data_IF_885350327896
#
_entry.id   IF_885350327896
#
_cell.length_a   1.000
_cell.length_b   1.000
_cell.length_c   1.000
_cell.angle_alpha   90.00
_cell.angle_beta   90.00
_cell.angle_gamma   90.00
#
_symmetry.space_group_name_H-M   'P 1'
#
loop_
_entity.id
_entity.type
_entity.pdbx_description
1 polymer ?
#
# COMPACT_ATOMS: atom_id res chain seq x y z
N UNK A 1 -11.75 -35.77 27.98
CA UNK A 1 -12.61 -34.78 27.99
C UNK A 1 -11.82 -33.76 26.40
N UNK A 2 -12.44 -34.21 25.28
CA UNK A 2 -12.83 -32.81 24.26
C UNK A 2 -11.91 -31.68 24.73
N UNK A 3 -11.16 -30.83 24.13
CA UNK A 3 -11.17 -30.21 23.16
C UNK A 3 -10.24 -29.49 22.06
N UNK A 4 -9.57 -30.25 21.16
CA UNK A 4 -9.57 -29.30 20.02
C UNK A 4 -8.35 -28.38 19.84
N UNK A 5 -7.29 -29.07 18.65
CA UNK A 5 -6.53 -28.29 18.31
C UNK A 5 -6.56 -26.78 17.56
N UNK A 6 -5.44 -26.50 17.14
CA UNK A 6 -5.03 -24.92 16.56
C UNK A 6 -4.61 -23.55 16.94
N UNK A 7 -3.14 -23.37 17.17
CA UNK A 7 -2.54 -22.97 15.33
C UNK A 7 -1.12 -22.92 16.02
N UNK A 8 -0.86 -23.20 14.99
CA UNK A 8 1.01 -22.75 14.15
C UNK A 8 1.71 -22.38 14.19
N UNK A 9 2.83 -22.54 14.68
CA UNK A 9 4.55 -22.40 13.73
C UNK A 9 4.98 -20.70 13.42
N UNK A 10 5.83 -20.46 15.10
CA UNK A 10 6.78 -19.63 14.99
C UNK A 10 8.29 -20.46 14.61
N UNK A 11 8.66 -19.19 13.16
CA UNK A 11 10.35 -19.27 13.19
C UNK A 11 10.32 -17.81 12.72
N UNK A 12 11.22 -17.23 13.89
CA UNK A 12 12.28 -17.32 13.72
C UNK A 12 13.47 -16.44 12.81
N UNK A 13 13.95 -15.02 13.38
CA UNK A 13 14.86 -13.94 12.98
C UNK A 13 15.68 -13.52 14.00
N UNK A 14 16.36 -13.88 14.58
CA UNK A 14 18.04 -13.39 14.91
C UNK A 14 17.91 -12.21 16.37
N UNK A 15 18.76 -12.05 17.49
CA UNK A 15 19.02 -11.79 18.32
C UNK A 15 19.58 -10.27 18.11
N UNK A 16 19.07 -9.17 18.86
CA UNK A 16 20.05 -7.86 19.40
C UNK A 16 19.26 -6.90 19.82
N UNK A 17 19.86 -6.90 21.33
CA UNK A 17 19.42 -5.82 22.14
C UNK A 17 18.70 -4.88 21.71
N UNK A 18 17.94 -4.27 22.61
CA UNK A 18 17.24 -2.85 23.27
C UNK A 18 17.13 -2.31 22.41
N UNK A 19 16.03 -2.08 21.87
CA UNK A 19 15.31 -0.80 21.61
C UNK A 19 14.28 -0.69 21.98
N UNK A 20 12.93 -0.06 22.82
CA UNK A 20 11.64 -0.06 23.31
C UNK A 20 11.23 -0.18 22.16
N UNK A 21 10.26 -1.12 21.60
CA UNK A 21 9.52 -1.18 20.53
C UNK A 21 7.91 -0.81 21.35
N UNK A 22 7.69 1.07 21.19
CA UNK A 22 6.60 0.96 21.15
C UNK A 22 5.63 -0.08 20.84
N UNK A 23 4.68 -0.67 20.68
CA UNK A 23 3.60 -1.57 20.20
C UNK A 23 2.67 -0.66 19.23
N UNK A 24 3.47 -0.37 17.95
CA UNK A 24 2.94 0.85 16.64
C UNK A 24 1.81 -0.20 16.74
N UNK A 25 0.72 1.08 16.74
CA UNK A 25 -1.02 0.43 16.26
C UNK A 25 -0.41 0.97 15.01
N UNK A 26 -0.71 -0.23 14.08
CA UNK A 26 -0.84 -0.19 13.15
C UNK A 26 -2.06 0.78 12.34
N UNK A 27 -1.95 1.99 11.83
CA UNK A 27 -3.36 2.27 11.36
C UNK A 27 -3.64 1.71 10.07
N UNK A 28 -5.00 1.60 9.80
CA UNK A 28 -5.23 0.45 9.05
C UNK A 28 -5.63 1.13 7.78
N UNK A 29 -4.71 0.70 6.37
CA UNK A 29 -4.93 1.34 5.23
C UNK A 29 -6.05 1.38 4.48
N UNK A 30 -6.42 2.88 4.48
CA UNK A 30 -7.53 3.40 3.23
C UNK A 30 -7.39 2.60 2.20
N UNK A 31 -8.50 2.10 1.71
CA UNK A 31 -9.01 1.39 0.60
C UNK A 31 -9.18 2.30 -0.47
N UNK A 32 -8.73 1.87 -1.58
CA UNK A 32 -8.48 2.72 -2.84
C UNK A 32 -10.00 2.59 -3.41
N UNK A 33 -10.55 3.53 -3.45
CA UNK A 33 -11.72 3.58 -4.57
C UNK A 33 -11.75 3.78 -6.01
N UNK A 34 -12.55 3.21 -7.09
CA UNK A 34 -12.43 3.21 -8.37
C UNK A 34 -12.25 4.07 -9.08
N UNK A 35 -13.30 4.92 -8.66
CA UNK A 35 -12.76 6.60 -8.99
C UNK A 35 -11.25 7.12 -8.73
N UNK A 36 -11.19 7.08 -7.30
CA UNK A 36 -9.75 7.27 -6.91
C UNK A 36 -8.96 7.24 -8.01
N UNK A 37 -8.61 5.53 -8.37
CA UNK A 37 -8.04 4.65 -9.13
C UNK A 37 -8.04 5.48 -10.46
N UNK A 38 -9.20 5.52 -11.25
CA UNK A 38 -9.16 5.68 -12.49
C UNK A 38 -8.69 6.88 -12.67
N UNK A 39 -8.60 7.84 -11.64
CA UNK A 39 -8.11 9.07 -11.89
C UNK A 39 -6.82 9.30 -11.73
N UNK A 40 -6.21 8.23 -10.71
CA UNK A 40 -4.45 7.79 -10.79
C UNK A 40 -4.18 8.08 -11.97
N UNK A 41 -4.72 7.00 -13.06
CA UNK A 41 -4.51 5.95 -14.41
C UNK A 41 -4.11 7.33 -15.35
N UNK A 42 -5.63 7.45 -15.16
CA UNK A 42 -5.67 8.99 -16.24
C UNK A 42 -4.37 10.26 -16.05
N UNK A 43 -4.27 10.33 -14.65
CA UNK A 43 -3.33 11.15 -14.53
C UNK A 43 -1.68 10.96 -14.70
N UNK A 44 -1.75 9.48 -14.56
CA UNK A 44 -0.17 8.97 -14.93
C UNK A 44 -0.01 9.02 -16.88
N UNK A 45 -1.41 8.56 -17.16
CA UNK A 45 -1.37 8.44 -18.42
C UNK A 45 -1.12 10.02 -19.49
N UNK A 46 -1.65 11.50 -18.57
CA UNK A 46 -1.75 12.83 -18.81
C UNK A 46 -0.16 13.13 -19.17
N UNK A 47 0.23 12.89 -17.57
CA UNK A 47 1.28 13.92 -16.79
C UNK A 47 2.96 12.90 -16.67
N UNK A 48 2.64 11.43 -16.93
CA UNK A 48 3.97 9.99 -17.22
C UNK A 48 4.18 10.17 -15.55
N UNK A 49 5.19 9.05 -15.49
CA UNK A 49 5.51 8.50 -14.47
C UNK A 49 7.07 9.17 -13.45
N UNK A 50 5.75 10.20 -12.83
CA UNK A 50 7.17 10.96 -12.45
C UNK A 50 6.61 11.76 -11.29
N UNK A 51 5.42 12.51 -11.83
CA UNK A 51 4.56 13.63 -11.50
C UNK A 51 3.82 13.74 -10.62
N UNK A 52 3.67 13.18 -9.44
CA UNK A 52 2.87 12.68 -8.74
C UNK A 52 2.58 14.00 -7.72
N UNK A 53 3.16 14.75 -7.90
CA UNK A 53 2.43 16.33 -6.99
C UNK A 53 1.64 16.80 -7.77
N UNK A 54 1.65 17.02 -8.96
CA UNK A 54 1.10 17.16 -10.28
C UNK A 54 -0.15 17.06 -10.29
N UNK A 55 -0.18 15.51 -10.86
CA UNK A 55 -1.22 14.89 -10.80
C UNK A 55 -2.24 14.57 -9.74
N UNK A 56 -1.88 14.44 -8.23
CA UNK A 56 -2.48 14.91 -7.16
C UNK A 56 -3.11 16.63 -6.86
N UNK A 57 -2.21 17.95 -7.80
CA UNK A 57 -3.16 18.69 -7.51
C UNK A 57 -4.11 19.13 -9.19
N UNK A 58 -3.72 18.40 -10.08
CA UNK A 58 -4.84 18.39 -11.07
C UNK A 58 -6.17 17.45 -11.20
N UNK A 59 -6.01 16.53 -10.25
CA UNK A 59 -7.39 15.95 -9.93
C UNK A 59 -8.27 15.99 -8.26
N UNK A 60 -9.21 15.78 -8.69
CA UNK A 60 -9.94 15.79 -7.02
C UNK A 60 -9.58 14.41 -6.19
N UNK A 61 -8.40 14.72 -5.40
CA UNK A 61 -8.15 13.29 -4.52
C UNK A 61 -8.89 13.83 -3.47
N UNK A 62 -8.89 12.68 -2.35
CA UNK A 62 -9.32 13.33 -0.88
C UNK A 62 -8.05 13.89 -0.03
N UNK A 63 -8.30 14.28 0.45
CA UNK A 63 -7.28 15.24 1.49
C UNK A 63 -6.07 14.25 2.27
N UNK A 64 -6.12 13.51 2.31
CA UNK A 64 -6.07 12.36 2.92
C UNK A 64 -5.16 11.52 1.77
N UNK A 65 -4.90 11.81 0.61
CA UNK A 65 -4.46 11.07 -0.12
C UNK A 65 -3.31 11.92 -0.35
N UNK A 66 -1.78 11.47 -0.15
CA UNK A 66 -0.74 12.37 -0.44
C UNK A 66 0.20 11.90 -1.81
N UNK A 67 0.88 12.37 -2.47
CA UNK A 67 1.91 12.04 -3.55
C UNK A 67 2.38 10.38 -3.38
N UNK A 68 2.77 10.13 -2.27
CA UNK A 68 3.63 9.54 -1.86
C UNK A 68 2.51 7.65 -1.30
N UNK A 69 1.33 8.32 -1.21
CA UNK A 69 0.35 7.37 -1.14
C UNK A 69 -0.06 6.78 -3.01
N UNK A 70 -0.44 8.07 -3.82
CA UNK A 70 -0.11 7.58 -4.95
C UNK A 70 0.87 6.64 -5.98
N UNK A 71 2.08 7.01 -5.28
CA UNK A 71 3.62 6.25 -5.86
C UNK A 71 3.27 4.79 -5.57
N UNK A 72 3.04 4.51 -4.61
CA UNK A 72 2.88 3.41 -3.86
C UNK A 72 1.92 2.15 -4.25
N UNK A 73 0.56 2.95 -4.61
CA UNK A 73 -0.75 2.35 -5.40
C UNK A 73 -0.10 2.07 -6.39
N UNK A 74 0.65 2.99 -7.55
CA UNK A 74 1.40 2.10 -8.89
C UNK A 74 1.88 1.45 -8.56
N UNK A 75 2.83 1.30 -7.53
CA UNK A 75 4.16 0.32 -7.44
C UNK A 75 3.07 -1.25 -7.16
N UNK A 76 1.99 -1.07 -6.79
CA UNK A 76 1.45 -2.36 -6.11
C UNK A 76 0.51 -2.23 -6.80
N UNK A 77 0.28 -1.57 -8.39
CA UNK A 77 -0.50 -1.81 -9.31
C UNK A 77 0.19 -2.70 -10.29
N UNK A 78 1.71 -2.46 -10.60
CA UNK A 78 2.67 -2.86 -11.10
C UNK A 78 3.24 -4.45 -11.19
N UNK A 79 3.01 -4.88 -9.78
CA UNK A 79 3.46 -5.83 -8.89
C UNK A 79 2.65 -6.89 -9.39
N UNK A 80 1.03 -5.99 -9.55
CA UNK A 80 -0.25 -7.39 -10.07
C UNK A 80 0.35 -7.59 -11.60
N UNK A 81 0.22 -6.30 -12.37
CA UNK A 81 0.24 -6.44 -13.56
C UNK A 81 1.56 -7.24 -14.37
N UNK A 82 2.57 -6.96 -13.70
CA UNK A 82 3.47 -7.69 -14.63
C UNK A 82 2.95 -8.87 -13.96
N UNK A 83 3.12 -9.62 -13.54
CA UNK A 83 2.38 -11.15 -12.74
C UNK A 83 1.17 -12.13 -14.06
N UNK A 84 0.36 -11.15 -14.37
CA UNK A 84 -0.13 -11.86 -15.49
C UNK A 84 0.49 -11.80 -16.63
N UNK A 85 1.66 -11.40 -16.81
CA UNK A 85 2.04 -11.63 -18.37
C UNK A 85 3.63 -12.51 -18.75
N UNK A 86 3.32 -13.46 -17.95
CA UNK A 86 4.30 -14.76 -18.27
C UNK A 86 3.80 -16.09 -18.70
#
# INVERSE_FOLDING_TARGET
MNTHFQTYKYIKFFNTTLCRHSIIKYKTPIKWEKEETKLLIEGINTYGLSKWSQIRQSYNFPQYRTNISLKDKYRNFKKVYIIEKD
#
